data_IF_909967994138
#
_entry.id   IF_909967994138
#
_cell.length_a   1.000
_cell.length_b   1.000
_cell.length_c   1.000
_cell.angle_alpha   90.00
_cell.angle_beta   90.00
_cell.angle_gamma   90.00
#
_symmetry.space_group_name_H-M   'P 1'
#
loop_
_entity.id
_entity.type
_entity.pdbx_description
1 polymer ?
#
# COMPACT_ATOMS: atom_id res chain seq x y z
N UNK A 1 4.86 21.12 39.92
CA UNK A 1 4.45 22.14 38.73
C UNK A 1 5.65 21.56 38.04
N UNK A 2 5.43 21.33 36.83
CA UNK A 2 6.67 20.93 35.84
C UNK A 2 6.33 20.75 34.45
N UNK A 3 6.00 21.33 33.98
CA UNK A 3 5.31 21.54 32.46
C UNK A 3 6.50 21.61 31.44
N UNK A 4 7.02 20.53 30.43
CA UNK A 4 8.46 20.44 29.49
C UNK A 4 7.20 21.01 28.23
N UNK A 5 7.81 22.64 28.31
CA UNK A 5 7.80 22.70 26.90
C UNK A 5 8.45 22.60 25.77
N UNK A 6 8.26 21.50 24.88
CA UNK A 6 8.87 21.38 24.00
C UNK A 6 8.32 22.32 22.48
N UNK A 7 9.45 23.26 22.25
CA UNK A 7 9.78 24.22 21.36
C UNK A 7 10.24 23.51 19.98
N UNK A 8 8.91 23.35 18.57
CA UNK A 8 9.22 23.36 17.64
C UNK A 8 9.99 24.34 17.03
N UNK A 9 11.64 23.40 16.34
CA UNK A 9 12.65 24.07 15.98
C UNK A 9 11.85 24.45 14.80
N UNK A 10 11.91 25.73 14.16
CA UNK A 10 11.75 26.83 12.54
C UNK A 10 12.38 26.13 11.60
N UNK A 11 11.84 25.46 10.86
CA UNK A 11 13.33 25.11 9.38
C UNK A 11 13.17 26.47 8.85
N UNK A 12 14.25 27.21 8.99
CA UNK A 12 15.08 28.00 8.41
C UNK A 12 16.14 27.35 7.29
N UNK A 13 16.07 27.18 5.60
CA UNK A 13 17.18 27.42 4.92
C UNK A 13 16.58 27.92 4.38
N UNK A 14 17.13 28.77 3.75
CA UNK A 14 17.12 29.65 2.34
C UNK A 14 18.24 29.18 1.44
N UNK A 15 18.16 28.43 0.48
CA UNK A 15 19.43 28.03 -0.69
C UNK A 15 18.80 29.00 -2.14
N UNK A 16 19.91 29.66 -2.05
CA UNK A 16 20.31 30.48 -3.20
C UNK A 16 21.03 30.01 -3.83
N UNK A 17 20.60 29.57 -5.13
CA UNK A 17 21.13 29.02 -6.59
C UNK A 17 21.50 29.70 -7.31
N UNK A 18 22.54 30.44 -7.48
CA UNK A 18 22.74 31.53 -8.55
C UNK A 18 23.08 30.47 -10.01
N UNK A 19 22.35 31.46 -10.63
CA UNK A 19 22.42 31.10 -12.48
C UNK A 19 23.40 30.24 -12.78
N UNK A 20 23.89 29.74 -13.43
CA UNK A 20 25.15 29.05 -14.62
C UNK A 20 26.10 27.84 -13.88
N UNK A 21 25.90 26.41 -14.31
CA UNK A 21 26.87 25.32 -14.05
C UNK A 21 26.11 24.58 -15.01
N UNK A 22 26.10 24.44 -16.07
CA UNK A 22 26.89 23.51 -17.15
C UNK A 22 26.76 21.97 -17.42
N UNK A 23 25.62 21.78 -17.29
CA UNK A 23 25.49 20.08 -17.30
C UNK A 23 24.11 20.24 -18.59
N UNK A 24 24.77 20.94 -19.48
CA UNK A 24 24.24 20.70 -20.86
C UNK A 24 24.18 19.23 -21.55
N UNK A 25 23.29 18.50 -20.64
CA UNK A 25 22.55 17.49 -21.50
C UNK A 25 21.54 17.10 -20.97
N UNK A 26 20.84 18.04 -22.24
CA UNK A 26 19.26 17.57 -22.32
C UNK A 26 18.67 16.22 -22.11
N UNK A 27 18.26 15.80 -20.64
CA UNK A 27 17.66 15.37 -20.36
C UNK A 27 16.34 16.68 -20.84
N UNK A 28 15.58 16.35 -21.88
CA UNK A 28 14.44 17.44 -22.43
C UNK A 28 13.35 17.69 -21.47
N UNK A 29 12.66 18.48 -21.22
CA UNK A 29 11.27 18.91 -19.88
C UNK A 29 10.15 17.71 -20.35
N UNK A 30 10.77 16.53 -21.49
CA UNK A 30 9.89 15.89 -21.63
C UNK A 30 10.03 14.37 -21.31
N UNK A 31 11.07 14.24 -20.69
CA UNK A 31 11.36 12.79 -19.53
C UNK A 31 11.43 12.87 -18.19
N UNK A 32 10.84 14.36 -17.61
CA UNK A 32 10.51 14.33 -16.15
C UNK A 32 8.86 15.17 -16.27
N UNK A 33 8.12 13.52 -16.64
CA UNK A 33 7.06 13.65 -16.54
C UNK A 33 6.34 15.07 -15.55
N UNK A 34 5.11 15.81 -15.64
CA UNK A 34 5.03 17.09 -14.65
C UNK A 34 4.80 16.21 -13.24
N UNK A 35 5.95 16.82 -12.77
CA UNK A 35 5.59 16.75 -11.06
C UNK A 35 4.45 17.69 -10.55
N UNK A 36 3.89 18.49 -11.23
CA UNK A 36 1.99 18.71 -11.20
C UNK A 36 1.67 17.85 -11.18
N UNK A 37 0.18 17.77 -10.56
CA UNK A 37 -0.49 16.64 -10.05
C UNK A 37 -1.13 16.54 -10.59
N UNK A 38 -1.26 16.25 -12.44
CA UNK A 38 -1.30 16.37 -13.65
C UNK A 38 -1.73 14.60 -13.95
N UNK A 39 -0.44 13.96 -12.62
CA UNK A 39 -1.34 12.54 -12.50
C UNK A 39 -2.53 11.90 -12.08
N UNK A 40 -3.46 11.80 -12.82
CA UNK A 40 -4.45 11.42 -11.69
C UNK A 40 -4.57 10.35 -10.71
N UNK A 41 -5.07 10.63 -9.53
CA UNK A 41 -4.81 9.33 -8.86
C UNK A 41 -5.49 8.17 -9.31
N UNK A 42 -4.14 7.39 -8.83
CA UNK A 42 -4.63 5.59 -9.31
C UNK A 42 -5.46 5.27 -8.85
N UNK A 43 -6.53 4.49 -9.11
CA UNK A 43 -7.43 3.70 -8.04
C UNK A 43 -6.97 2.60 -7.68
N UNK A 44 -7.16 2.17 -6.42
CA UNK A 44 -6.75 0.75 -6.50
C UNK A 44 -7.95 -0.02 -7.08
N UNK A 45 -7.79 -0.81 -7.64
CA UNK A 45 -8.48 -1.92 -8.76
C UNK A 45 -8.90 -2.95 -7.50
N UNK A 46 -8.57 -3.64 -6.94
CA UNK A 46 -7.85 -4.63 -5.99
C UNK A 46 -9.59 -4.74 -4.91
N UNK A 47 -10.53 -5.33 -5.64
CA UNK A 47 -12.28 -5.29 -4.49
C UNK A 47 -11.70 -6.11 -2.80
N UNK A 48 -11.98 -4.95 -2.19
CA UNK A 48 -11.80 -5.08 -0.68
C UNK A 48 -10.47 -5.91 -0.40
N UNK A 49 -9.04 -4.73 -1.18
CA UNK A 49 -8.17 -5.30 -0.60
C UNK A 49 -7.53 -4.67 0.89
N UNK A 50 -8.32 -3.71 1.23
CA UNK A 50 -7.94 -3.46 2.72
C UNK A 50 -9.38 -4.71 3.88
N UNK A 51 -9.89 -5.28 3.32
CA UNK A 51 -10.61 -6.27 4.52
C UNK A 51 -11.60 -5.59 5.11
N UNK A 52 -12.04 -4.47 4.92
CA UNK A 52 -13.18 -4.01 5.57
C UNK A 52 -14.47 -4.54 5.00
N UNK A 53 -14.44 -5.22 4.63
CA UNK A 53 -16.17 -6.03 3.54
C UNK A 53 -15.49 -7.83 4.58
N UNK A 54 -14.86 -8.09 5.20
CA UNK A 54 -14.19 -9.02 5.70
C UNK A 54 -13.95 -10.13 5.08
N UNK A 55 -14.33 -11.43 5.54
CA UNK A 55 -13.92 -12.39 4.06
C UNK A 55 -14.71 -13.04 3.13
N UNK A 56 -14.47 -11.65 2.33
CA UNK A 56 -15.27 -11.56 0.95
C UNK A 56 -14.35 -11.29 -0.02
N UNK A 57 -14.59 -11.38 -1.31
CA UNK A 57 -14.28 -10.23 -2.89
C UNK A 57 -12.55 -10.99 -3.07
N UNK A 58 -12.26 -11.73 -1.79
CA UNK A 58 -11.33 -12.84 -2.41
C UNK A 58 -11.65 -14.23 -2.26
N UNK A 59 -10.48 -14.98 -2.33
CA UNK A 59 -10.30 -16.51 -2.43
C UNK A 59 -8.77 -17.18 -1.71
N UNK A 60 -8.61 -17.95 -1.13
CA UNK A 60 -7.63 -19.09 -0.53
C UNK A 60 -7.71 -20.40 -1.04
N UNK A 61 -6.71 -20.57 -0.73
CA UNK A 61 -6.69 -22.29 -1.12
C UNK A 61 -6.16 -22.49 0.85
N UNK A 62 -6.10 -21.63 1.80
CA UNK A 62 -6.47 -22.49 3.51
C UNK A 62 -7.72 -22.12 3.61
N UNK A 63 -7.66 -22.84 4.68
CA UNK A 63 -8.93 -23.32 5.38
C UNK A 63 -9.70 -21.77 6.35
N UNK A 64 -10.71 -21.57 5.80
CA UNK A 64 -10.97 -20.23 6.63
C UNK A 64 -11.52 -20.95 8.43
N UNK A 65 -10.41 -20.69 9.47
CA UNK A 65 -10.92 -20.47 10.71
C UNK A 65 -11.14 -19.80 11.32
N UNK A 66 -11.87 -19.57 12.75
CA UNK A 66 -11.59 -18.37 13.99
C UNK A 66 -10.59 -18.19 14.42
N UNK A 67 -10.18 -19.80 15.09
CA UNK A 67 -8.89 -20.00 15.82
C UNK A 67 -8.03 -20.81 14.98
N UNK A 68 -6.69 -20.42 15.01
CA UNK A 68 -5.73 -21.30 14.48
C UNK A 68 -5.38 -22.30 15.12
N UNK A 69 -5.71 -23.98 14.42
CA UNK A 69 -5.48 -25.24 15.12
C UNK A 69 -4.14 -26.10 14.25
N UNK A 70 -3.91 -25.54 13.00
CA UNK A 70 -3.29 -26.48 12.15
C UNK A 70 -2.75 -24.98 11.38
N UNK A 71 -1.79 -25.62 10.75
CA UNK A 71 -0.82 -24.85 9.23
C UNK A 71 -1.64 -24.92 8.18
N UNK A 72 -2.05 -23.51 7.59
CA UNK A 72 -2.65 -23.62 5.90
C UNK A 72 -3.92 -23.25 6.52
N UNK A 73 -4.22 -22.64 7.42
CA UNK A 73 -5.51 -21.75 7.79
C UNK A 73 -5.31 -20.10 7.86
N UNK A 74 -6.26 -19.73 7.69
CA UNK A 74 -6.70 -18.35 7.26
C UNK A 74 -7.62 -17.55 8.29
N UNK A 75 -7.97 -16.73 9.07
CA UNK A 75 -9.12 -15.54 9.17
C UNK A 75 -8.97 -14.02 8.58
N UNK A 76 -10.26 -13.41 8.80
CA UNK A 76 -10.07 -11.69 8.92
C UNK A 76 -10.68 -11.48 9.59
N UNK A 77 -9.18 -10.32 10.89
CA UNK A 77 -9.45 -9.95 11.76
C UNK A 77 -8.93 -8.68 12.24
N UNK A 78 -8.66 -8.24 13.64
CA UNK A 78 -8.45 -7.20 13.93
C UNK A 78 -7.03 -7.29 14.56
N UNK A 79 -7.14 -8.56 15.31
CA UNK A 79 -6.16 -8.94 16.09
C UNK A 79 -5.11 -10.64 15.65
N UNK A 80 -3.77 -10.60 14.97
CA UNK A 80 -3.34 -11.44 14.91
C UNK A 80 -2.87 -12.60 15.84
N UNK A 81 -2.95 -11.90 16.95
CA UNK A 81 -2.23 -12.84 18.06
C UNK A 81 -3.58 -13.52 18.51
N UNK A 82 -4.42 -12.95 18.57
CA UNK A 82 -5.87 -14.02 18.88
C UNK A 82 -6.37 -14.92 18.26
N UNK A 83 -5.96 -15.02 16.79
CA UNK A 83 -6.42 -16.13 15.47
C UNK A 83 -5.45 -16.91 16.31
N UNK A 84 -3.53 -16.62 16.46
CA UNK A 84 -2.77 -17.73 16.47
C UNK A 84 -1.44 -16.81 17.65
N UNK A 85 -1.42 -17.37 18.51
CA UNK A 85 -0.16 -16.75 19.86
C UNK A 85 0.87 -16.27 19.16
N UNK A 86 1.36 -17.12 18.38
CA UNK A 86 2.74 -17.17 18.05
C UNK A 86 3.35 -15.47 16.99
N UNK A 87 1.68 -15.40 16.74
CA UNK A 87 1.97 -13.83 15.24
C UNK A 87 1.86 -12.65 16.79
N UNK A 88 2.74 -11.78 15.55
CA UNK A 88 2.68 -10.69 16.19
C UNK A 88 1.26 -9.35 16.60
N UNK A 89 0.72 -8.90 17.53
CA UNK A 89 0.30 -7.79 17.49
C UNK A 89 0.53 -6.64 17.18
N UNK A 90 -0.17 -6.48 15.83
CA UNK A 90 0.19 -5.31 14.91
C UNK A 90 -1.29 -5.12 14.19
N UNK A 91 -1.21 -3.77 13.76
CA UNK A 91 -2.91 -3.59 13.30
C UNK A 91 -2.52 -3.27 11.57
N UNK A 92 -3.48 -3.33 11.05
CA UNK A 92 -4.08 -3.06 9.56
C UNK A 92 -3.04 -2.24 8.77
N UNK A 93 -2.60 -2.20 7.70
CA UNK A 93 -1.74 -1.04 7.05
C UNK A 93 -2.42 -0.09 6.47
N UNK A 94 -3.54 -0.30 6.67
CA UNK A 94 -4.66 0.77 5.97
C UNK A 94 -4.61 1.86 6.84
N UNK A 95 -5.42 1.69 8.07
CA UNK A 95 -5.88 2.57 9.14
C UNK A 95 -4.94 2.17 10.57
N UNK A 96 -4.71 1.20 10.58
CA UNK A 96 -3.87 0.83 12.17
C UNK A 96 -4.83 0.08 12.92
N UNK A 97 -5.86 0.25 12.67
CA UNK A 97 -7.45 -1.11 13.56
C UNK A 97 -8.24 -1.99 12.68
N UNK A 98 -8.45 -1.88 11.44
CA UNK A 98 -8.77 -2.02 10.43
C UNK A 98 -8.88 -3.76 10.67
N UNK A 99 -9.80 -4.39 9.75
CA UNK A 99 -9.20 -5.86 9.48
C UNK A 99 -8.65 -5.53 8.44
N UNK A 100 -7.61 -6.83 9.03
CA UNK A 100 -6.49 -7.57 7.83
C UNK A 100 -6.94 -9.27 7.43
N UNK A 101 -6.51 -9.82 6.78
CA UNK A 101 -5.98 -11.16 6.24
C UNK A 101 -5.08 -11.65 7.34
N UNK A 102 -5.40 -12.68 8.11
CA UNK A 102 -4.32 -13.30 9.20
C UNK A 102 -3.82 -14.78 8.92
N UNK A 103 -3.29 -15.24 8.43
CA UNK A 103 -2.93 -16.48 7.70
C UNK A 103 -1.82 -17.25 8.65
N UNK A 104 -1.59 -18.53 8.66
CA UNK A 104 -0.81 -19.39 9.35
C UNK A 104 -0.17 -20.40 8.12
N UNK A 105 0.93 -20.08 7.96
CA UNK A 105 1.87 -20.47 6.89
C UNK A 105 1.64 -22.29 6.58
N UNK A 106 1.99 -22.89 5.27
CA UNK A 106 2.31 -24.03 5.32
C UNK A 106 3.18 -24.51 4.45
N UNK A 107 3.88 -25.54 4.72
CA UNK A 107 5.13 -26.03 4.01
C UNK A 107 5.08 -26.34 2.58
N UNK A 108 3.63 -26.81 2.07
CA UNK A 108 3.21 -26.94 0.59
C UNK A 108 2.70 -25.40 0.62
N UNK A 109 3.30 -25.77 -1.21
CA UNK A 109 2.71 -24.49 -1.74
C UNK A 109 1.11 -24.36 -2.39
N UNK A 110 0.68 -23.81 -1.40
CA UNK A 110 -0.94 -23.63 -1.66
C UNK A 110 -0.98 -21.84 -1.84
N UNK A 111 -1.94 -21.25 -2.77
CA UNK A 111 -2.32 -19.85 -2.59
C UNK A 111 -3.10 -19.25 -1.85
N UNK A 112 -2.37 -18.81 -0.79
CA UNK A 112 -2.44 -18.46 0.36
C UNK A 112 -3.53 -17.24 0.22
N UNK A 113 -3.58 -16.01 -0.89
CA UNK A 113 -4.36 -15.03 -1.12
C UNK A 113 -4.61 -14.94 -2.70
N UNK A 114 -5.89 -14.73 -3.11
CA UNK A 114 -5.87 -14.60 -4.35
C UNK A 114 -7.64 -13.59 -4.70
N UNK A 115 -7.36 -12.76 -6.17
CA UNK A 115 -8.85 -12.27 -5.70
C UNK A 115 -9.12 -13.00 -7.76
N UNK A 116 -10.65 -12.75 -8.26
CA UNK A 116 -10.75 -12.55 -9.47
C UNK A 116 -10.20 -12.00 -10.82
N UNK A 117 -10.19 -12.20 -11.43
CA UNK A 117 -9.29 -11.51 -12.99
C UNK A 117 -9.59 -10.05 -12.65
N UNK A 118 -8.32 -8.83 -12.58
CA UNK A 118 -8.53 -7.52 -11.96
C UNK A 118 -8.60 -7.20 -13.80
N UNK A 119 -9.15 -6.44 -14.39
CA UNK A 119 -9.34 -5.75 -15.32
C UNK A 119 -8.69 -4.37 -15.64
N UNK A 120 -7.39 -3.91 -15.96
CA UNK A 120 -6.92 -2.46 -16.21
C UNK A 120 -7.23 -2.41 -17.66
N UNK A 121 -7.60 -1.09 -17.87
CA UNK A 121 -8.06 -0.35 -18.24
C UNK A 121 -6.73 0.87 -19.05
N UNK A 122 -5.98 0.32 -19.67
CA UNK A 122 -4.74 1.30 -20.51
C UNK A 122 -5.19 2.53 -20.75
N UNK A 123 -4.62 3.56 -20.22
CA UNK A 123 -4.84 5.14 -20.66
C UNK A 123 -4.95 5.46 -22.11
N UNK A 124 -5.69 6.32 -22.76
CA UNK A 124 -5.63 6.46 -23.62
C UNK A 124 -4.31 6.60 -24.85
N UNK A 125 -3.28 6.44 -25.59
CA UNK A 125 -2.31 7.17 -26.12
C UNK A 125 -2.68 8.06 -26.59
N UNK A 126 -1.52 8.97 -25.96
CA UNK A 126 -2.09 10.79 -26.31
C UNK A 126 -1.38 10.94 -27.81
N UNK A 127 -2.50 10.85 -28.65
CA UNK A 127 -2.87 11.20 -30.03
C UNK A 127 -1.60 12.46 -30.53
N UNK A 128 -0.36 11.76 -31.03
CA UNK A 128 0.51 12.53 -31.30
C UNK A 128 0.06 13.79 -32.50
N UNK A 129 0.35 15.32 -32.03
CA UNK A 129 0.00 16.56 -32.99
C UNK A 129 -0.14 16.55 -33.81
N UNK A 130 -1.08 17.34 -34.94
CA UNK A 130 -0.99 16.81 -36.48
C UNK A 130 0.00 18.18 -36.60
N UNK A 131 0.65 18.38 -37.14
CA UNK A 131 1.23 19.48 -37.81
C UNK A 131 0.92 20.34 -38.54
#
# INVERSE_FOLDING_TARGET
MARGLVRAAQCKRAAVLRSGDLFDGGFGPDDAGPEDGSKPPVPNLVPNGDFSAGNTQFSSDYSYADINTVEGEYTVGTNPQAFNSNLLMIGDHTTGDGLMFIGNGKATPDRVWYSGPIAVNPEPSISSRPG
#
